data_IF_283920278704
#
_entry.id   IF_283920278704
#
_cell.length_a   1.000
_cell.length_b   1.000
_cell.length_c   1.000
_cell.angle_alpha   90.00
_cell.angle_beta   90.00
_cell.angle_gamma   90.00
#
_symmetry.space_group_name_H-M   'P 1'
#
loop_
_entity.id
_entity.type
_entity.pdbx_description
1 polymer ?
#
# COMPACT_ATOMS: atom_id res chain seq x y z
N UNK A 1 28.14 19.30 -12.38
CA UNK A 1 27.65 18.81 -14.09
C UNK A 1 26.32 18.42 -13.80
N UNK A 2 25.73 18.89 -14.41
CA UNK A 2 23.71 18.87 -14.22
C UNK A 2 23.53 17.63 -15.52
N UNK A 3 23.28 15.98 -15.05
CA UNK A 3 22.58 15.47 -15.76
C UNK A 3 21.07 15.36 -15.80
N UNK A 4 20.69 14.76 -17.35
CA UNK A 4 19.27 15.01 -17.12
C UNK A 4 18.97 14.01 -15.93
N UNK A 5 17.23 14.31 -15.62
CA UNK A 5 17.00 12.74 -14.94
C UNK A 5 17.11 11.72 -15.33
N UNK A 6 16.33 11.24 -17.07
CA UNK A 6 17.12 10.09 -17.79
C UNK A 6 18.41 9.53 -17.48
N UNK A 7 19.26 10.30 -17.89
CA UNK A 7 20.66 10.20 -17.74
C UNK A 7 21.05 9.43 -16.23
N UNK A 8 20.72 10.17 -15.22
CA UNK A 8 21.29 10.31 -13.71
C UNK A 8 20.51 8.83 -13.31
N UNK A 9 19.22 8.28 -13.99
CA UNK A 9 19.16 6.66 -13.99
C UNK A 9 19.59 6.17 -14.29
N UNK A 10 19.87 6.23 -15.72
CA UNK A 10 21.35 5.06 -16.74
C UNK A 10 22.75 4.73 -15.68
N UNK A 11 23.00 5.20 -14.76
CA UNK A 11 24.32 4.96 -13.85
C UNK A 11 23.94 4.34 -12.79
N UNK A 12 24.35 3.70 -11.61
CA UNK A 12 23.96 3.29 -10.69
C UNK A 12 24.54 4.44 -9.76
N UNK A 13 23.86 4.90 -8.23
CA UNK A 13 24.87 5.57 -7.48
C UNK A 13 26.08 5.27 -6.43
N UNK A 14 27.16 5.41 -7.15
CA UNK A 14 28.17 4.21 -6.74
C UNK A 14 28.51 4.05 -5.04
N UNK A 15 27.56 5.62 -4.45
CA UNK A 15 27.76 5.70 -2.84
C UNK A 15 26.80 4.62 -2.57
N UNK A 16 25.84 4.57 -3.03
CA UNK A 16 24.61 3.50 -2.45
C UNK A 16 25.08 2.34 -2.68
N UNK A 17 25.63 2.10 -3.73
CA UNK A 17 26.41 0.82 -4.48
C UNK A 17 27.73 0.30 -3.41
N UNK A 18 28.42 1.25 -3.12
CA UNK A 18 29.23 0.70 -2.04
C UNK A 18 29.05 0.87 -0.68
N UNK A 19 28.00 1.42 -0.47
CA UNK A 19 27.19 1.45 0.96
C UNK A 19 26.46 0.15 1.28
N UNK A 20 25.77 -0.01 0.36
CA UNK A 20 24.96 -1.44 0.54
C UNK A 20 26.01 -2.88 -0.20
N UNK A 21 27.23 -2.79 -0.74
CA UNK A 21 28.03 -3.74 -1.12
C UNK A 21 28.34 -4.78 -0.04
N UNK A 22 29.62 -5.78 -0.11
CA UNK A 22 30.05 -6.76 0.53
C UNK A 22 31.33 -5.71 1.16
N UNK A 23 31.88 -5.04 0.57
CA UNK A 23 33.12 -4.40 1.30
C UNK A 23 32.73 -3.36 1.99
N UNK A 24 31.80 -3.02 2.50
CA UNK A 24 31.40 -2.33 3.84
C UNK A 24 30.88 -3.62 4.73
N UNK A 25 32.20 -3.69 5.32
CA UNK A 25 31.92 -4.63 6.42
C UNK A 25 30.72 -4.51 7.61
N UNK A 26 30.09 -3.11 7.84
CA UNK A 26 29.43 -2.61 8.41
C UNK A 26 27.74 -2.60 7.88
N UNK A 27 27.60 -3.13 6.96
CA UNK A 27 26.40 -3.19 6.04
C UNK A 27 25.16 -3.89 7.11
N UNK A 28 25.48 -5.33 7.77
CA UNK A 28 24.71 -5.82 8.41
C UNK A 28 23.99 -4.75 9.79
N UNK A 29 25.51 -4.47 10.52
CA UNK A 29 24.94 -3.25 11.63
C UNK A 29 24.13 -1.88 11.39
N UNK A 30 24.45 -1.32 10.25
CA UNK A 30 24.05 -0.54 9.94
C UNK A 30 22.28 -0.15 9.26
N UNK A 31 22.29 -1.88 8.31
CA UNK A 31 20.84 -1.82 7.84
C UNK A 31 19.77 -2.16 9.23
N UNK A 32 19.93 -3.15 9.82
CA UNK A 32 19.75 -3.55 11.26
C UNK A 32 19.16 -2.23 12.36
N UNK A 33 20.24 -1.44 12.34
CA UNK A 33 20.26 -0.48 12.98
C UNK A 33 19.08 0.34 12.66
N UNK A 34 19.17 1.19 11.40
CA UNK A 34 18.37 1.97 10.46
C UNK A 34 16.75 0.96 10.82
N UNK A 35 16.43 0.14 10.47
CA UNK A 35 15.21 -0.86 11.10
C UNK A 35 14.97 -0.46 11.97
N UNK A 36 15.78 -0.71 13.13
CA UNK A 36 15.47 -0.35 14.20
C UNK A 36 15.52 0.72 15.05
N UNK A 37 16.13 1.70 14.47
CA UNK A 37 15.78 3.01 14.90
C UNK A 37 14.12 4.13 14.15
N UNK A 38 14.08 3.28 12.92
CA UNK A 38 12.28 3.35 12.49
C UNK A 38 11.22 3.06 13.21
N UNK A 39 11.34 1.49 13.20
CA UNK A 39 10.28 0.44 13.79
C UNK A 39 10.18 0.45 15.03
N UNK A 40 11.21 0.81 15.88
CA UNK A 40 11.00 1.45 17.65
C UNK A 40 10.59 2.37 17.82
N UNK A 41 10.79 3.70 16.84
CA UNK A 41 10.03 4.86 17.37
C UNK A 41 9.12 4.85 17.94
N UNK A 42 8.50 5.56 19.12
CA UNK A 42 7.63 6.39 19.85
C UNK A 42 7.13 7.47 19.99
N UNK A 43 6.48 8.29 19.34
CA UNK A 43 6.55 9.19 19.14
C UNK A 43 5.39 9.86 20.37
N UNK A 44 4.44 9.06 20.76
CA UNK A 44 4.03 9.94 22.08
C UNK A 44 4.80 9.37 23.61
N UNK A 45 5.75 9.18 23.58
CA UNK A 45 6.90 8.77 24.43
C UNK A 45 6.10 8.55 26.11
N UNK A 46 6.41 9.13 27.00
CA UNK A 46 5.57 9.13 28.20
C UNK A 46 3.68 9.31 28.24
N UNK A 47 3.30 9.17 26.92
CA UNK A 47 2.20 9.58 26.79
C UNK A 47 1.26 10.91 27.73
N UNK A 48 2.38 12.05 28.03
CA UNK A 48 1.74 12.98 28.95
C UNK A 48 0.92 14.06 27.70
N UNK A 49 0.02 14.21 27.89
CA UNK A 49 -0.48 15.80 26.98
C UNK A 49 0.96 16.83 27.39
N UNK A 50 0.44 17.45 25.92
CA UNK A 50 1.44 18.35 25.55
C UNK A 50 3.05 18.11 25.95
N UNK A 51 3.52 16.96 26.10
CA UNK A 51 5.28 16.46 26.40
C UNK A 51 6.12 17.17 25.05
N UNK A 52 5.69 17.18 24.33
CA UNK A 52 6.74 17.60 22.92
C UNK A 52 6.70 19.40 23.03
N UNK A 53 5.84 20.35 24.21
CA UNK A 53 6.00 21.71 24.41
C UNK A 53 7.06 21.43 25.51
N UNK A 54 7.24 20.65 25.83
CA UNK A 54 7.81 21.00 27.54
C UNK A 54 9.37 20.18 26.83
N UNK A 55 9.54 19.44 26.20
CA UNK A 55 10.91 18.51 25.88
C UNK A 55 10.93 18.17 24.42
N UNK A 56 12.10 18.90 23.53
CA UNK A 56 12.59 18.33 22.22
C UNK A 56 12.56 17.11 21.69
N UNK A 57 11.94 16.69 20.77
CA UNK A 57 12.50 15.12 20.68
C UNK A 57 13.58 15.27 19.45
N UNK A 58 14.62 14.72 19.69
CA UNK A 58 15.60 14.73 18.99
C UNK A 58 15.80 13.65 18.27
N UNK A 59 14.91 12.54 18.68
CA UNK A 59 14.76 11.33 17.57
C UNK A 59 14.33 11.28 16.59
N UNK A 60 13.13 12.17 16.62
CA UNK A 60 12.39 11.90 15.30
C UNK A 60 13.19 12.45 13.87
N UNK A 61 13.80 13.47 13.90
CA UNK A 61 14.83 13.99 13.17
C UNK A 61 16.14 12.74 12.23
N UNK A 62 16.14 12.27 13.56
CA UNK A 62 17.54 11.14 13.30
C UNK A 62 16.16 9.82 12.61
N UNK A 63 14.87 9.20 12.87
CA UNK A 63 13.82 8.39 12.34
C UNK A 63 13.53 8.76 11.31
N UNK A 64 13.45 10.07 10.61
CA UNK A 64 13.36 10.60 9.32
C UNK A 64 14.38 10.34 8.54
N UNK A 65 15.48 10.68 8.65
CA UNK A 65 17.02 10.49 8.03
C UNK A 65 16.80 8.86 7.39
N UNK A 66 16.50 8.13 8.85
CA UNK A 66 16.86 6.57 8.67
C UNK A 66 15.72 5.92 7.79
N UNK A 67 14.91 6.27 7.72
CA UNK A 67 13.74 5.71 7.14
C UNK A 67 14.17 6.55 5.31
N UNK A 68 14.71 7.86 5.32
CA UNK A 68 14.62 7.98 3.86
C UNK A 68 15.90 7.23 3.22
N UNK A 69 16.73 6.80 3.88
CA UNK A 69 17.97 6.68 3.91
C UNK A 69 17.91 4.89 3.52
N UNK A 70 16.52 4.33 3.95
CA UNK A 70 16.04 2.89 3.98
C UNK A 70 15.67 2.99 2.79
N UNK A 71 14.72 3.27 2.21
CA UNK A 71 13.85 3.42 1.07
C UNK A 71 14.84 4.03 -0.38
N UNK A 72 15.73 4.68 0.17
CA UNK A 72 16.81 5.21 -1.33
C UNK A 72 18.13 4.30 -1.05
N UNK A 73 18.02 3.18 -0.05
CA UNK A 73 19.15 1.90 -0.18
C UNK A 73 18.44 1.05 -0.80
N UNK A 74 17.03 0.57 -0.65
CA UNK A 74 15.88 -0.65 -1.13
C UNK A 74 15.08 0.24 -2.63
N UNK A 75 15.25 1.43 -2.91
CA UNK A 75 15.37 1.35 -4.27
C UNK A 75 16.08 1.09 -5.50
N UNK A 76 17.15 0.99 -5.16
CA UNK A 76 18.09 0.71 -5.90
C UNK A 76 18.38 -0.66 -6.25
N UNK A 77 17.44 -1.62 -7.11
CA UNK A 77 17.91 -2.73 -7.13
C UNK A 77 18.26 -2.74 -8.75
N UNK A 78 19.82 -3.56 -8.27
CA UNK A 78 20.83 -2.83 -9.64
C UNK A 78 20.61 -4.29 -10.85
N UNK A 79 19.56 -5.34 -10.16
CA UNK A 79 18.82 -6.17 -11.39
C UNK A 79 18.84 -6.37 -12.61
N UNK A 80 18.32 -4.75 -12.89
CA UNK A 80 18.18 -3.98 -14.40
C UNK A 80 19.54 -3.91 -15.49
N UNK A 81 20.46 -4.04 -14.67
CA UNK A 81 21.98 -3.20 -15.68
C UNK A 81 22.77 -5.00 -15.82
N UNK A 82 22.37 -5.37 -15.51
CA UNK A 82 23.38 -7.67 -15.64
C UNK A 82 23.03 -7.96 -16.71
N UNK A 83 21.59 -7.83 -17.02
CA UNK A 83 20.17 -8.96 -17.79
C UNK A 83 20.91 -8.27 -19.08
N UNK A 84 21.49 -7.45 -19.60
CA UNK A 84 21.67 -6.73 -20.64
C UNK A 84 23.08 -7.43 -21.42
N UNK A 85 23.94 -7.57 -20.65
CA UNK A 85 25.33 -8.29 -20.74
C UNK A 85 25.76 -9.27 -19.92
N UNK A 86 25.25 -10.58 -19.26
CA UNK A 86 25.87 -11.30 -19.17
C UNK A 86 25.14 -12.86 -19.42
N UNK A 87 25.93 -13.61 -20.99
CA UNK A 87 25.61 -14.26 -21.24
C UNK A 87 26.21 -15.65 -19.74
N UNK A 88 24.93 -16.29 -19.73
CA UNK A 88 25.39 -17.60 -19.00
C UNK A 88 26.48 -18.07 -18.02
N UNK A 89 25.47 -17.82 -16.62
CA UNK A 89 26.33 -19.04 -15.46
C UNK A 89 25.13 -19.21 -14.59
N UNK A 90 25.09 -20.54 -14.47
CA UNK A 90 23.78 -21.18 -13.85
C UNK A 90 23.87 -21.43 -11.93
N UNK A 91 24.85 -20.38 -11.79
CA UNK A 91 24.87 -19.98 -10.46
C UNK A 91 23.84 -18.90 -9.74
N UNK A 92 23.36 -19.34 -8.63
CA UNK A 92 22.02 -18.60 -8.18
C UNK A 92 22.48 -17.88 -7.41
N UNK A 93 24.16 -17.35 -7.17
CA UNK A 93 24.26 -16.20 -6.08
C UNK A 93 24.48 -14.85 -7.26
N UNK A 94 24.94 -14.92 -8.51
CA UNK A 94 25.33 -13.95 -8.73
C UNK A 94 23.97 -12.83 -8.59
N UNK A 95 23.36 -12.65 -8.07
CA UNK A 95 21.93 -12.16 -7.67
C UNK A 95 21.80 -11.42 -6.43
N UNK A 96 21.86 -9.75 -6.54
CA UNK A 96 21.46 -9.03 -5.55
C UNK A 96 22.89 -8.67 -5.46
N UNK A 97 23.60 -7.54 -5.72
CA UNK A 97 24.72 -5.86 -5.45
C UNK A 97 24.15 -5.72 -4.50
N UNK A 98 23.23 -5.43 -4.12
CA UNK A 98 22.78 -4.94 -3.19
C UNK A 98 22.36 -5.58 -1.70
N UNK A 99 23.26 -5.93 -0.78
CA UNK A 99 22.95 -6.84 0.29
C UNK A 99 22.01 -6.63 0.98
N UNK A 100 21.23 -4.90 1.25
CA UNK A 100 20.53 -4.61 2.31
C UNK A 100 19.12 -5.00 1.33
N UNK A 101 18.67 -4.93 0.32
CA UNK A 101 17.67 -5.79 -0.43
C UNK A 101 17.56 -7.17 -0.13
N UNK A 102 18.72 -8.22 0.08
CA UNK A 102 19.24 -9.42 0.63
C UNK A 102 18.79 -9.43 1.52
N UNK A 103 19.11 -8.95 2.93
CA UNK A 103 18.52 -8.82 4.13
C UNK A 103 17.11 -8.69 4.49
N UNK A 104 16.75 -7.66 3.65
CA UNK A 104 15.05 -7.63 3.79
C UNK A 104 14.65 -9.10 3.72
N UNK A 105 14.68 -9.59 2.20
CA UNK A 105 13.84 -10.60 2.11
C UNK A 105 14.39 -11.67 2.36
N UNK A 106 15.45 -12.06 3.08
CA UNK A 106 15.92 -12.85 4.14
C UNK A 106 15.53 -13.04 5.65
N UNK A 107 14.83 -11.34 6.01
CA UNK A 107 13.67 -12.07 7.54
C UNK A 107 12.43 -13.02 7.41
N UNK A 108 12.64 -13.56 8.33
CA UNK A 108 11.71 -15.20 8.10
C UNK A 108 11.30 -15.14 9.77
N UNK A 109 11.97 -14.58 10.61
CA UNK A 109 11.17 -14.71 12.25
C UNK A 109 9.92 -14.15 12.65
N UNK A 110 8.87 -14.81 12.42
CA UNK A 110 8.02 -13.98 13.41
C UNK A 110 8.20 -12.96 14.40
N UNK A 111 9.30 -12.69 15.47
CA UNK A 111 8.83 -11.79 16.25
C UNK A 111 9.58 -10.41 15.40
N UNK A 112 10.48 -10.97 14.78
CA UNK A 112 10.99 -9.78 13.74
C UNK A 112 9.57 -8.80 13.03
N UNK A 113 9.05 -9.79 12.39
CA UNK A 113 8.22 -9.50 11.69
C UNK A 113 7.01 -8.69 12.49
N UNK A 114 6.81 -9.41 13.59
CA UNK A 114 6.05 -8.83 14.64
C UNK A 114 6.40 -7.54 15.21
N UNK A 115 8.01 -7.49 15.47
CA UNK A 115 8.46 -6.17 15.80
C UNK A 115 8.46 -4.77 14.24
N UNK A 116 8.48 -4.88 13.41
CA UNK A 116 8.29 -4.12 12.25
C UNK A 116 6.73 -3.70 12.14
N UNK A 117 5.83 -4.69 12.09
CA UNK A 117 4.39 -4.34 12.02
C UNK A 117 4.06 -3.60 13.06
N UNK A 118 4.38 -3.71 14.45
CA UNK A 118 4.05 -2.56 15.28
C UNK A 118 4.44 -1.75 15.26
N UNK A 119 5.77 -1.56 14.79
CA UNK A 119 6.10 0.06 14.24
C UNK A 119 5.69 0.57 13.15
N UNK A 120 5.13 0.04 12.47
CA UNK A 120 4.49 0.40 11.33
C UNK A 120 2.79 0.88 11.31
N UNK A 121 2.37 0.04 12.15
CA UNK A 121 1.13 0.58 13.24
C UNK A 121 1.14 1.26 14.07
N UNK A 122 1.91 1.56 14.67
CA UNK A 122 2.25 2.65 15.75
C UNK A 122 2.10 4.56 15.18
N UNK A 123 3.27 4.03 14.22
CA UNK A 123 3.70 5.24 13.56
C UNK A 123 2.14 5.78 12.42
N UNK A 124 1.67 4.79 11.37
CA UNK A 124 0.68 5.40 10.79
C UNK A 124 -0.78 5.65 11.42
N UNK A 125 -0.99 4.89 12.84
CA UNK A 125 -2.36 5.30 13.60
C UNK A 125 -2.05 6.84 14.17
N UNK A 126 -0.99 7.03 14.47
CA UNK A 126 -0.71 8.43 15.77
C UNK A 126 -1.37 9.59 15.05
N UNK A 127 -1.58 10.14 14.34
CA UNK A 127 -2.50 10.97 13.32
C UNK A 127 -3.90 10.68 13.52
N UNK A 128 -4.23 9.67 13.81
CA UNK A 128 -5.67 8.99 14.01
C UNK A 128 -6.02 9.23 15.32
N UNK A 129 -5.17 9.30 16.54
CA UNK A 129 -5.54 9.10 17.65
C UNK A 129 -5.88 10.24 17.88
N UNK A 130 -7.27 10.45 18.33
CA UNK A 130 -7.85 11.37 19.44
C UNK A 130 -7.42 11.31 20.75
N UNK A 131 -7.24 12.62 20.90
CA UNK A 131 -6.99 13.13 22.45
C UNK A 131 -8.11 13.77 22.96
N UNK A 132 -8.47 14.35 23.56
CA UNK A 132 -9.81 15.45 24.43
C UNK A 132 -9.29 17.11 24.31
N UNK A 133 -7.83 17.11 23.97
CA UNK A 133 -7.23 18.35 24.20
C UNK A 133 -6.73 18.54 22.83
N UNK A 134 -7.30 19.82 22.07
CA UNK A 134 -6.55 19.83 20.82
C UNK A 134 -5.34 20.12 20.96
N UNK A 135 -4.41 19.86 19.61
CA UNK A 135 -2.51 19.73 19.68
C UNK A 135 -2.20 19.01 20.75
N UNK A 136 -2.59 18.17 21.45
CA UNK A 136 -2.23 17.78 22.90
C UNK A 136 -0.77 16.62 22.26
N UNK A 137 -1.44 15.97 21.30
CA UNK A 137 -0.22 14.78 20.83
C UNK A 137 0.30 15.60 19.23
N UNK A 138 1.91 15.23 19.20
CA UNK A 138 2.64 15.72 18.11
C UNK A 138 2.53 14.81 17.26
N UNK A 139 2.05 15.13 16.40
CA UNK A 139 1.62 13.98 14.88
C UNK A 139 3.12 13.85 14.46
N UNK A 140 3.34 12.98 13.85
CA UNK A 140 4.48 12.53 12.74
C UNK A 140 4.00 13.19 11.39
N UNK A 141 4.62 13.36 10.52
CA UNK A 141 5.02 13.79 9.07
C UNK A 141 5.70 13.33 8.27
N UNK A 142 6.17 12.33 7.97
CA UNK A 142 7.04 11.34 7.61
C UNK A 142 6.24 10.27 7.10
N UNK A 143 4.46 9.80 6.59
CA UNK A 143 3.84 9.34 6.40
C UNK A 143 3.83 8.74 5.33
N UNK A 144 4.24 9.52 3.89
CA UNK A 144 4.69 9.19 2.61
C UNK A 144 5.70 8.25 2.55
N UNK A 145 6.92 8.21 3.09
CA UNK A 145 8.01 7.89 3.57
C UNK A 145 7.55 6.21 4.15
N UNK A 146 6.89 6.28 5.10
CA UNK A 146 6.50 4.95 5.94
C UNK A 146 5.81 4.29 5.39
N UNK A 147 4.58 4.38 4.16
CA UNK A 147 3.79 3.84 3.24
C UNK A 147 4.64 3.75 2.15
N UNK A 148 5.61 3.93 1.60
CA UNK A 148 6.46 3.58 0.62
C UNK A 148 7.85 2.61 1.12
N UNK A 149 8.11 2.41 2.69
CA UNK A 149 8.52 1.27 3.01
C UNK A 149 8.10 0.59 3.34
N UNK A 150 6.83 0.16 4.02
CA UNK A 150 5.79 -0.55 4.00
C UNK A 150 5.72 -1.31 2.82
N UNK A 151 5.73 -0.42 1.78
CA UNK A 151 5.44 -1.28 0.32
C UNK A 151 6.79 -2.03 -0.23
N UNK A 152 7.83 -1.76 -0.11
CA UNK A 152 9.14 -2.04 -0.20
C UNK A 152 9.19 -3.49 0.19
N UNK A 153 8.78 -3.51 1.67
CA UNK A 153 8.92 -4.28 2.60
C UNK A 153 8.19 -6.29 2.32
N UNK A 154 7.01 -5.10 1.99
CA UNK A 154 5.87 -6.27 1.32
C UNK A 154 6.57 -6.86 0.17
N UNK A 155 6.98 -5.79 -0.60
CA UNK A 155 7.38 -6.80 -2.35
C UNK A 155 8.64 -7.43 -2.36
N UNK A 156 9.50 -6.77 -1.27
CA UNK A 156 10.57 -7.71 -1.47
C UNK A 156 10.71 -9.00 -0.23
N UNK A 157 9.86 -8.81 0.32
CA UNK A 157 9.71 -9.84 1.64
C UNK A 157 8.31 -10.46 1.46
N UNK A 158 7.85 -11.60 0.56
CA UNK A 158 6.50 -12.49 1.01
C UNK A 158 5.96 -12.94 1.92
N UNK A 159 7.36 -13.46 2.50
CA UNK A 159 6.34 -13.80 3.69
C UNK A 159 5.84 -12.91 5.06
N UNK A 160 7.00 -11.82 5.02
CA UNK A 160 6.55 -10.65 5.30
C UNK A 160 5.24 -10.26 5.18
N UNK A 161 4.73 -9.94 4.13
CA UNK A 161 3.49 -9.62 3.11
C UNK A 161 2.31 -10.99 3.47
N UNK A 162 2.62 -11.86 3.35
CA UNK A 162 1.76 -13.21 4.45
C UNK A 162 0.95 -13.22 5.72
N UNK A 163 2.26 -12.87 6.26
CA UNK A 163 3.00 -12.51 8.06
C UNK A 163 1.48 -11.47 8.22
N UNK A 164 1.69 -10.46 7.58
CA UNK A 164 0.75 -9.48 7.54
C UNK A 164 -0.65 -9.45 7.43
N UNK A 165 -1.01 -10.65 6.29
CA UNK A 165 -2.48 -10.49 5.88
C UNK A 165 -3.04 -11.88 6.81
N UNK A 166 -2.10 -13.11 7.17
CA UNK A 166 -3.18 -13.77 8.31
C UNK A 166 -3.04 -12.50 9.63
N UNK A 167 -2.16 -11.87 9.99
CA UNK A 167 -2.64 -10.83 11.18
C UNK A 167 -4.16 -9.82 10.62
N UNK A 168 -4.60 -9.94 12.57
CA UNK A 168 -5.81 -8.92 12.00
C UNK A 168 -5.31 -7.34 11.98
N UNK A 169 -4.11 -7.22 12.15
CA UNK A 169 -3.20 -6.17 12.03
C UNK A 169 -3.10 -5.62 11.19
N UNK A 170 -3.14 -6.28 9.54
CA UNK A 170 -4.15 -5.38 8.04
C UNK A 170 -4.90 -4.71 8.16
N UNK A 171 -5.53 -4.26 8.96
CA UNK A 171 -6.56 -3.54 9.14
C UNK A 171 -6.10 -2.27 9.94
N UNK A 172 -5.14 -2.63 10.79
CA UNK A 172 -5.12 -1.02 11.39
C UNK A 172 -3.45 -0.50 10.43
N UNK A 173 -3.36 -1.42 9.95
CA UNK A 173 -2.79 -0.34 8.59
C UNK A 173 -3.49 0.18 7.47
N UNK A 174 -4.84 -0.72 6.88
CA UNK A 174 -5.80 -0.10 6.20
C UNK A 174 -6.16 1.38 6.47
N UNK A 175 -6.76 0.99 7.58
CA UNK A 175 -7.49 2.67 8.22
C UNK A 175 -6.49 3.66 8.15
N UNK A 176 -5.26 3.85 8.35
CA UNK A 176 -4.62 5.11 7.91
C UNK A 176 -4.11 4.89 6.37
N UNK A 177 -3.84 3.88 5.90
CA UNK A 177 -3.76 4.33 4.27
C UNK A 177 -4.89 4.78 3.72
N UNK A 178 -6.30 4.56 4.15
CA UNK A 178 -7.49 4.78 3.82
C UNK A 178 -8.12 6.51 4.66
N UNK A 179 -7.65 6.95 5.34
CA UNK A 179 -7.69 8.06 6.02
C UNK A 179 -6.55 9.28 4.77
N UNK A 180 -5.40 9.08 4.42
CA UNK A 180 -5.01 9.67 4.13
C UNK A 180 -4.73 9.84 2.94
N UNK A 181 -4.96 8.57 1.65
CA UNK A 181 -5.61 8.78 0.69
C UNK A 181 -6.98 9.69 0.38
N UNK A 182 -8.08 9.68 1.24
CA UNK A 182 -8.97 10.50 1.10
C UNK A 182 -8.60 11.76 1.69
N UNK A 183 -7.45 12.08 2.72
CA UNK A 183 -6.89 13.50 3.08
C UNK A 183 -5.91 14.41 1.66
N UNK A 184 -5.54 13.11 1.15
CA UNK A 184 -4.49 13.78 -0.24
C UNK A 184 -5.24 14.13 -1.11
N UNK A 185 -6.84 13.36 -1.25
CA UNK A 185 -7.25 13.50 -3.20
C UNK A 185 -7.51 14.88 -3.92
N UNK A 186 -7.58 15.70 -3.16
CA UNK A 186 -8.02 17.14 -3.61
C UNK A 186 -6.70 18.12 -3.92
N UNK A 187 -5.26 17.17 -3.14
CA UNK A 187 -4.13 18.07 -3.41
C UNK A 187 -3.21 17.35 -4.45
N UNK A 188 -3.22 18.64 -5.38
CA UNK A 188 -2.15 18.03 -6.53
C UNK A 188 -0.71 17.71 -6.47
N UNK A 189 -0.09 18.27 -4.96
CA UNK A 189 1.39 18.05 -4.61
C UNK A 189 1.46 16.66 -4.40
N UNK A 190 0.57 15.97 -3.52
CA UNK A 190 0.40 14.88 -2.44
C UNK A 190 0.03 14.05 -3.49
N UNK A 191 -0.10 13.97 -5.25
CA UNK A 191 -0.64 12.73 -6.23
C UNK A 191 0.20 11.56 -5.48
N UNK A 192 1.81 11.35 -5.42
CA UNK A 192 2.89 10.68 -4.60
C UNK A 192 2.08 9.37 -3.79
N UNK A 193 1.83 10.42 -2.77
CA UNK A 193 1.28 9.54 -1.72
C UNK A 193 -0.01 8.53 -2.31
N UNK A 194 -0.91 9.39 -3.15
CA UNK A 194 -1.99 8.49 -3.13
C UNK A 194 -1.80 7.18 -4.11
N UNK A 195 -0.66 7.52 -5.65
CA UNK A 195 -0.62 6.29 -5.65
C UNK A 195 0.37 5.07 -4.90
N UNK A 196 0.81 5.59 -4.02
CA UNK A 196 1.72 4.47 -3.02
C UNK A 196 0.57 3.74 -2.52
N UNK A 197 0.15 4.75 -1.79
CA UNK A 197 -1.44 3.83 -1.14
C UNK A 197 -2.43 2.82 -1.99
N UNK A 198 -2.76 3.45 -3.14
CA UNK A 198 -3.32 2.69 -3.98
C UNK A 198 -2.87 1.29 -4.32
N UNK A 199 -1.55 1.40 -4.69
CA UNK A 199 -0.76 0.37 -5.07
C UNK A 199 -0.56 -0.93 -4.19
N UNK A 200 -0.36 -0.04 -2.56
CA UNK A 200 -0.35 -1.20 -1.32
C UNK A 200 -1.32 -2.00 -1.50
N UNK A 201 -2.76 -1.40 -1.49
CA UNK A 201 -4.22 -1.73 -1.49
C UNK A 201 -4.39 -3.01 -2.86
N UNK A 202 -3.56 -2.41 -3.60
CA UNK A 202 -3.84 -3.09 -4.99
C UNK A 202 -2.93 -5.02 -4.10
N UNK A 203 -2.32 -4.32 -3.89
CA UNK A 203 -0.97 -5.75 -3.76
C UNK A 203 -1.85 -6.26 -2.66
N UNK A 204 -2.38 -5.99 -1.86
CA UNK A 204 -3.23 -6.84 -0.45
C UNK A 204 -4.47 -7.19 -0.69
N UNK A 205 -4.83 -6.39 -1.97
CA UNK A 205 -6.31 -7.08 -2.13
C UNK A 205 -6.13 -8.24 -3.38
N UNK A 206 -5.04 -8.72 -3.82
CA UNK A 206 -4.66 -9.70 -4.35
C UNK A 206 -4.92 -11.38 -3.97
N UNK A 207 -4.92 -10.82 -2.25
CA UNK A 207 -5.06 -12.21 -1.55
C UNK A 207 -6.27 -12.34 -0.68
N UNK A 208 -6.58 -13.62 -1.04
CA UNK A 208 -8.15 -13.85 -0.14
C UNK A 208 -7.83 -13.44 0.88
N UNK A 209 -7.48 -13.56 1.90
CA UNK A 209 -6.92 -12.97 3.77
C UNK A 209 -7.34 -11.87 3.71
N UNK A 210 -7.21 -11.07 3.16
CA UNK A 210 -7.26 -9.25 3.08
C UNK A 210 -9.23 -8.98 3.00
N UNK A 211 -9.41 -10.11 1.62
CA UNK A 211 -10.94 -9.62 1.37
C UNK A 211 -11.77 -10.24 2.46
N UNK A 212 -11.45 -10.80 3.13
CA UNK A 212 -12.45 -11.85 3.96
C UNK A 212 -12.56 -10.84 5.64
N UNK A 213 -10.92 -10.23 5.67
CA UNK A 213 -11.05 -9.75 6.51
C UNK A 213 -11.54 -8.19 6.84
N UNK A 214 -11.94 -7.81 5.73
CA UNK A 214 -12.32 -6.38 5.57
C UNK A 214 -14.06 -6.61 5.89
N UNK A 215 -14.78 -7.82 6.26
CA UNK A 215 -16.04 -7.75 6.74
C UNK A 215 -15.64 -7.80 8.14
N UNK A 216 -14.72 -7.70 9.07
CA UNK A 216 -14.37 -7.01 10.40
C UNK A 216 -15.27 -5.74 10.73
N UNK A 217 -16.69 -5.59 11.38
CA UNK A 217 -17.12 -4.16 11.62
C UNK A 217 -16.25 -3.26 12.04
N UNK A 218 -16.09 -2.21 11.41
CA UNK A 218 -15.71 -1.00 11.28
C UNK A 218 -16.03 0.13 12.77
N UNK A 219 -15.62 -0.41 13.80
CA UNK A 219 -15.66 0.74 15.03
C UNK A 219 -14.89 1.58 15.34
N UNK A 220 -14.11 2.24 14.27
CA UNK A 220 -13.03 3.38 14.67
C UNK A 220 -13.45 4.78 14.71
N UNK A 221 -13.50 5.53 15.34
CA UNK A 221 -14.01 6.82 15.10
C UNK A 221 -12.45 7.77 14.35
N UNK A 222 -12.68 7.61 13.47
CA UNK A 222 -10.94 8.57 12.98
C UNK A 222 -11.97 9.69 12.25
N UNK A 223 -11.35 11.00 12.71
CA UNK A 223 -12.29 11.96 12.19
C UNK A 223 -11.70 12.25 10.23
N UNK A 224 -12.56 11.15 9.60
CA UNK A 224 -12.75 11.42 8.27
C UNK A 224 -13.35 12.06 7.54
N UNK A 225 -13.35 12.83 6.42
CA UNK A 225 -14.22 13.23 5.72
C UNK A 225 -14.86 12.34 5.08
N UNK A 226 -15.77 11.37 5.54
CA UNK A 226 -16.82 10.35 5.04
C UNK A 226 -18.50 10.58 5.64
N UNK A 227 -18.93 10.24 5.06
CA UNK A 227 -20.74 10.49 5.33
C UNK A 227 -20.58 9.48 6.86
N UNK A 228 -21.49 9.58 7.71
CA UNK A 228 -21.87 8.40 8.54
C UNK A 228 -22.51 7.24 8.14
N UNK A 229 -21.77 6.02 8.53
CA UNK A 229 -22.30 4.75 7.86
C UNK A 229 -22.18 3.97 9.36
N UNK A 230 -22.64 2.66 9.14
CA UNK A 230 -22.54 1.56 9.95
C UNK A 230 -22.49 -0.04 9.34
N UNK A 231 -21.25 -0.22 9.72
CA UNK A 231 -21.21 -0.77 8.63
C UNK A 231 -19.29 -1.52 8.79
N UNK A 232 -19.00 -2.52 8.07
CA UNK A 232 -17.35 -3.07 7.95
C UNK A 232 -16.49 -2.22 7.28
N UNK A 233 -15.21 -3.01 7.71
CA UNK A 233 -14.09 -2.06 6.68
C UNK A 233 -13.97 -1.88 4.98
N UNK A 234 -14.93 -3.16 4.62
CA UNK A 234 -15.40 -3.11 2.94
C UNK A 234 -16.18 -2.06 2.73
N UNK A 235 -17.16 -1.38 3.82
CA UNK A 235 -17.71 -0.47 3.91
C UNK A 235 -17.16 0.84 3.33
N UNK A 236 -15.75 1.07 4.77
CA UNK A 236 -15.00 2.42 4.37
C UNK A 236 -13.94 2.23 3.78
N UNK A 237 -13.64 1.41 2.82
CA UNK A 237 -12.95 0.68 1.73
C UNK A 237 -13.58 1.87 0.27
N UNK A 238 -14.69 1.41 0.17
CA UNK A 238 -15.63 1.61 -0.79
C UNK A 238 -16.15 3.59 -1.05
N UNK A 239 -16.60 3.58 0.10
CA UNK A 239 -16.54 5.07 0.46
C UNK A 239 -15.26 6.04 0.13
N UNK A 240 -14.87 5.56 0.52
CA UNK A 240 -13.30 6.34 0.28
C UNK A 240 -13.05 6.07 -1.72
N UNK A 241 -12.61 4.94 -2.20
CA UNK A 241 -13.00 4.98 -3.14
C UNK A 241 -13.90 5.45 -4.08
N UNK A 242 -15.11 5.69 -3.66
CA UNK A 242 -16.48 6.49 -4.18
C UNK A 242 -15.98 7.98 -4.47
N UNK A 243 -15.16 9.20 -3.27
CA UNK A 243 -14.81 10.24 -3.18
C UNK A 243 -13.26 9.94 -4.03
N UNK A 244 -12.83 9.45 -3.97
CA UNK A 244 -11.30 9.61 -4.90
C UNK A 244 -11.55 9.64 -6.43
N UNK A 245 -12.45 8.85 -6.79
CA UNK A 245 -13.05 8.92 -7.82
C UNK A 245 -14.00 10.42 -8.77
N UNK A 246 -15.05 10.53 -7.51
CA UNK A 246 -15.64 11.44 -7.96
C UNK A 246 -15.43 13.16 -7.87
N UNK A 247 -14.45 12.72 -6.55
CA UNK A 247 -13.74 14.54 -6.32
C UNK A 247 -12.63 14.45 -6.36
N UNK A 248 -11.77 13.45 -6.48
CA UNK A 248 -10.57 13.97 -6.71
C UNK A 248 -9.91 14.50 -7.90
N UNK A 249 -8.93 14.61 -8.30
CA UNK A 249 -8.30 15.50 -9.36
C UNK A 249 -7.81 14.94 -10.45
N UNK A 250 -8.10 15.52 -11.72
CA UNK A 250 -7.30 15.10 -13.32
C UNK A 250 -6.46 14.44 -13.09
N UNK A 251 -5.53 14.59 -12.56
CA UNK A 251 -4.18 13.68 -12.17
C UNK A 251 -4.53 12.13 -11.30
N UNK A 252 -5.50 12.29 -10.94
CA UNK A 252 -5.80 10.72 -10.24
C UNK A 252 -6.43 9.33 -11.51
N UNK A 253 -7.07 9.87 -12.58
CA UNK A 253 -7.97 9.54 -13.26
C UNK A 253 -7.34 8.03 -13.72
N UNK A 254 -5.53 7.97 -14.20
CA UNK A 254 -4.80 6.58 -13.91
C UNK A 254 -5.04 5.33 -13.02
N UNK A 255 -5.65 5.82 -11.95
CA UNK A 255 -5.41 5.42 -10.62
C UNK A 255 -7.03 4.07 -10.47
N UNK A 256 -7.72 5.21 -11.42
CA UNK A 256 -9.18 4.51 -11.45
C UNK A 256 -9.42 3.07 -12.10
N UNK A 257 -8.84 2.60 -12.93
CA UNK A 257 -7.99 1.11 -13.27
C UNK A 257 -7.62 0.23 -11.79
N UNK A 258 -6.73 0.67 -11.04
CA UNK A 258 -6.52 0.30 -9.66
C UNK A 258 -7.35 0.09 -8.97
N UNK A 259 -8.57 1.34 -8.64
CA UNK A 259 -9.32 1.35 -7.74
C UNK A 259 -10.56 0.28 -7.80
N UNK A 260 -10.87 0.21 -9.17
CA UNK A 260 -11.80 -0.59 -9.68
C UNK A 260 -11.32 -2.18 -9.32
N UNK A 261 -9.88 -2.18 -9.80
CA UNK A 261 -9.43 -3.81 -9.60
C UNK A 261 -9.44 -3.83 -8.31
N UNK A 262 -9.30 -3.23 -7.34
CA UNK A 262 -9.12 -3.58 -6.13
C UNK A 262 -10.56 -4.35 -5.56
N UNK A 263 -11.58 -2.91 -5.73
CA UNK A 263 -13.10 -3.36 -5.40
C UNK A 263 -13.32 -4.98 -5.97
N UNK A 264 -12.94 -4.88 -6.85
CA UNK A 264 -12.98 -6.65 -7.72
C UNK A 264 -12.73 -7.73 -7.13
N UNK A 265 -11.42 -7.44 -7.16
CA UNK A 265 -10.73 -8.28 -5.76
C UNK A 265 -11.20 -9.21 -4.63
N UNK A 266 -11.76 -7.91 -3.82
CA UNK A 266 -12.70 -8.20 -2.74
C UNK A 266 -13.49 -8.43 -2.60
N UNK A 267 -14.42 -8.44 -4.26
CA UNK A 267 -15.80 -8.79 -4.20
C UNK A 267 -16.33 -10.32 -3.62
N UNK A 268 -15.53 -10.86 -4.54
CA UNK A 268 -16.31 -12.28 -3.55
C UNK A 268 -15.93 -12.88 -2.28
N UNK A 269 -15.51 -12.06 -1.11
CA UNK A 269 -15.23 -12.13 -0.05
C UNK A 269 -16.36 -11.29 1.15
N UNK A 270 -16.80 -10.34 0.00
CA UNK A 270 -17.95 -9.63 0.95
C UNK A 270 -18.86 -10.34 1.29
N UNK A 271 -19.39 -9.78 2.50
CA UNK A 271 -20.84 -10.94 2.81
C UNK A 271 -22.02 -9.40 2.82
N UNK A 272 -21.80 -8.33 3.52
CA UNK A 272 -22.54 -7.95 4.22
C UNK A 272 -22.27 -6.15 3.76
N UNK A 273 -22.78 -5.45 2.62
CA UNK A 273 -22.50 -3.97 2.43
C UNK A 273 -23.92 -2.74 2.95
N UNK A 274 -23.29 -1.77 4.02
CA UNK A 274 -24.20 -1.17 3.97
C UNK A 274 -24.76 -0.30 3.33
N UNK A 275 -26.23 0.05 3.49
CA UNK A 275 -27.27 0.73 2.33
C UNK A 275 -25.89 2.12 1.66
N UNK A 276 -25.38 2.64 2.79
CA UNK A 276 -24.35 3.41 2.16
C UNK A 276 -22.97 3.17 0.88
N UNK A 277 -22.84 2.23 1.12
CA UNK A 277 -21.74 1.94 0.07
C UNK A 277 -22.10 1.15 -0.77
N UNK A 278 -23.48 0.19 -0.84
CA UNK A 278 -24.25 -0.04 -2.09
C UNK A 278 -24.49 1.09 -2.99
N UNK A 279 -24.59 1.89 -2.39
CA UNK A 279 -25.69 3.52 -3.19
C UNK A 279 -24.59 4.26 -3.69
N UNK A 280 -23.03 4.07 -3.02
CA UNK A 280 -21.82 4.63 -3.99
C UNK A 280 -21.51 3.79 -4.86
N UNK A 281 -21.43 2.47 -4.58
CA UNK A 281 -20.87 1.73 -5.91
C UNK A 281 -22.43 1.78 -7.04
N UNK A 282 -23.54 1.73 -6.68
CA UNK A 282 -24.46 2.08 -7.96
C UNK A 282 -24.19 3.42 -8.62
N UNK A 283 -23.47 4.48 -8.07
CA UNK A 283 -23.27 5.81 -8.47
C UNK A 283 -22.27 5.37 -9.45
N UNK A 284 -20.64 4.80 -8.97
CA UNK A 284 -20.06 4.22 -9.89
C UNK A 284 -20.17 3.55 -10.77
N UNK A 285 -20.85 2.66 -11.16
CA UNK A 285 -21.26 1.77 -12.30
C UNK A 285 -22.15 3.35 -13.41
N UNK A 286 -23.30 3.34 -12.55
CA UNK A 286 -23.86 5.29 -13.84
C UNK A 286 -22.90 5.90 -14.17
N UNK A 287 -22.29 6.48 -13.33
CA UNK A 287 -20.70 7.42 -13.55
C UNK A 287 -19.94 6.36 -14.86
N UNK A 288 -19.33 5.40 -15.03
CA UNK A 288 -18.93 4.35 -15.79
C UNK A 288 -19.33 3.96 -16.93
N UNK A 289 -20.35 3.87 -16.74
CA UNK A 289 -21.68 3.35 -17.94
C UNK A 289 -21.95 4.54 -18.83
N UNK A 290 -21.60 5.91 -18.62
CA UNK A 290 -21.84 6.91 -19.79
C UNK A 290 -20.99 6.46 -21.15
N UNK A 291 -22.08 7.30 -22.00
CA UNK A 291 -21.80 6.92 -23.55
C UNK A 291 -20.41 7.42 -23.42
N UNK A 292 -20.37 8.90 -22.66
CA UNK A 292 -19.51 9.45 -23.09
C UNK A 292 -17.97 9.07 -22.65
N UNK A 293 -18.10 8.46 -21.26
CA UNK A 293 -16.78 7.90 -20.55
C UNK A 293 -16.86 6.70 -21.70
N UNK A 294 -17.65 5.92 -21.70
CA UNK A 294 -17.21 4.34 -22.45
C UNK A 294 -16.26 4.51 -24.37
N UNK A 295 -17.06 5.74 -24.41
CA UNK A 295 -16.46 5.95 -26.09
C UNK A 295 -15.04 6.56 -25.90
N UNK A 296 -14.36 7.55 -24.74
CA UNK A 296 -13.81 8.36 -24.75
C UNK A 296 -11.92 7.48 -24.61
N UNK A 297 -11.89 6.46 -24.17
CA UNK A 297 -11.20 5.91 -24.62
C UNK A 297 -11.56 4.37 -25.28
N UNK A 298 -10.80 2.98 -26.26
CA UNK A 298 -10.92 1.94 -26.29
C UNK A 298 -10.86 0.89 -25.43
N UNK A 299 -10.18 1.26 -23.99
CA UNK A 299 -9.79 0.52 -23.01
C UNK A 299 -11.07 0.38 -22.16
N UNK A 300 -11.91 1.24 -21.94
CA UNK A 300 -12.92 1.62 -20.59
C UNK A 300 -13.69 0.84 -20.70
N UNK A 301 -14.41 0.13 -21.88
CA UNK A 301 -15.15 -1.09 -21.58
C UNK A 301 -14.77 -2.30 -21.13
N UNK A 302 -13.82 -2.16 -20.61
CA UNK A 302 -12.92 -3.11 -19.17
C UNK A 302 -13.52 -3.11 -18.11
N UNK A 303 -13.61 -1.41 -18.09
CA UNK A 303 -13.92 -0.84 -16.36
C UNK A 303 -15.66 -1.19 -16.40
N UNK A 304 -16.47 -0.91 -17.37
CA UNK A 304 -17.71 -1.34 -17.26
C UNK A 304 -18.11 -2.90 -16.89
N UNK A 305 -17.08 -3.76 -17.59
CA UNK A 305 -17.49 -5.12 -17.48
C UNK A 305 -16.57 -5.45 -16.08
N UNK A 306 -15.79 -4.81 -15.59
CA UNK A 306 -15.66 -5.34 -13.78
C UNK A 306 -16.36 -4.35 -12.98
N UNK A 307 -16.92 -3.56 -13.46
CA UNK A 307 -18.02 -2.81 -12.16
C UNK A 307 -19.30 -3.46 -12.50
N UNK A 308 -19.56 -3.78 -13.66
CA UNK A 308 -21.32 -4.46 -14.13
C UNK A 308 -20.67 -6.10 -12.94
N UNK A 309 -19.85 -6.48 -13.42
CA UNK A 309 -19.32 -7.82 -12.17
C UNK A 309 -19.65 -8.03 -11.22
N UNK A 310 -18.87 -6.63 -10.68
CA UNK A 310 -18.93 -6.28 -9.04
C UNK A 310 -20.52 -5.59 -8.76
N UNK A 311 -21.41 -5.15 -9.52
CA UNK A 311 -22.72 -5.34 -8.77
C UNK A 311 -23.78 -6.08 -9.13
N UNK A 312 -23.18 -7.01 -9.89
CA UNK A 312 -23.58 -8.83 -9.58
C UNK A 312 -23.60 -9.62 -8.86
N UNK A 313 -22.36 -9.32 -8.12
CA UNK A 313 -21.76 -10.22 -6.80
C UNK A 313 -22.36 -9.45 -6.02
N UNK A 314 -22.08 -8.47 -5.74
CA UNK A 314 -22.66 -7.90 -4.51
C UNK A 314 -24.07 -7.86 -4.41
N UNK A 315 -24.96 -7.83 -5.10
CA UNK A 315 -26.49 -7.98 -5.29
C UNK A 315 -27.10 -10.01 -4.98
N UNK A 316 -26.50 -10.44 -6.13
CA UNK A 316 -26.55 -11.60 -6.30
C UNK A 316 -26.02 -12.76 -5.63
N UNK A 317 -25.05 -12.32 -4.56
CA UNK A 317 -24.18 -13.40 -3.57
C UNK A 317 -23.12 -14.47 -4.69
N UNK A 318 -23.58 -14.60 -6.16
CA UNK A 318 -22.38 -15.43 -6.66
C UNK A 318 -21.02 -15.24 -6.73
N UNK A 319 -20.73 -16.56 -5.73
CA UNK A 319 -19.52 -16.98 -5.44
C UNK A 319 -18.89 -17.19 -6.81
N UNK A 320 -17.49 -16.46 -7.20
CA UNK A 320 -16.84 -16.74 -8.38
C UNK A 320 -15.39 -17.04 -8.00
N UNK A 321 -14.57 -17.74 -8.55
CA UNK A 321 -13.59 -18.61 -8.37
C UNK A 321 -12.54 -18.23 -9.70
N UNK A 322 -11.44 -17.31 -9.25
CA UNK A 322 -10.36 -16.60 -9.81
C UNK A 322 -9.36 -18.27 -10.06
N UNK A 323 -9.20 -18.50 -11.47
CA UNK A 323 -8.50 -18.83 -11.80
C UNK A 323 -6.68 -18.65 -12.27
N UNK A 324 -5.82 -18.82 -11.89
CA UNK A 324 -4.42 -17.98 -12.49
C UNK A 324 -3.45 -18.39 -13.17
N UNK A 325 -3.76 -18.32 -14.37
CA UNK A 325 -2.63 -19.05 -15.46
C UNK A 325 -1.59 -18.11 -15.31
N UNK A 326 -0.36 -18.48 -14.58
CA UNK A 326 0.78 -18.21 -14.98
C UNK A 326 1.55 -17.93 -16.33
N UNK A 327 1.60 -17.28 -17.26
CA UNK A 327 2.67 -16.47 -18.21
C UNK A 327 3.32 -15.73 -17.57
N UNK A 328 4.75 -16.53 -17.84
CA UNK A 328 6.24 -15.69 -17.60
C UNK A 328 6.30 -14.39 -18.88
N UNK A 329 5.59 -13.40 -18.32
CA UNK A 329 6.19 -12.04 -19.10
C UNK A 329 5.62 -10.78 -18.15
N UNK A 330 6.09 -9.68 -17.78
CA UNK A 330 6.11 -8.28 -16.97
C UNK A 330 4.79 -7.70 -17.61
N UNK A 331 3.42 -8.36 -17.34
CA UNK A 331 2.25 -7.58 -17.69
C UNK A 331 1.42 -8.59 -16.20
N UNK A 332 0.65 -7.48 -15.58
CA UNK A 332 -0.46 -7.91 -14.75
C UNK A 332 -1.46 -9.06 -15.41
N UNK A 333 -1.59 -10.34 -14.43
CA UNK A 333 -2.10 -11.28 -15.04
C UNK A 333 -3.37 -10.91 -15.49
N UNK A 334 -3.68 -11.51 -16.51
CA UNK A 334 -5.02 -11.52 -17.16
C UNK A 334 -5.90 -12.72 -16.11
N UNK A 335 -6.74 -11.54 -15.21
CA UNK A 335 -7.52 -12.73 -14.65
C UNK A 335 -8.88 -13.28 -15.49
N UNK A 336 -8.50 -14.50 -16.02
CA UNK A 336 -10.09 -15.27 -16.87
C UNK A 336 -10.79 -15.88 -15.76
N UNK A 337 -12.30 -15.38 -15.99
CA UNK A 337 -12.72 -15.71 -14.87
C UNK A 337 -14.12 -17.05 -15.63
N UNK A 338 -13.44 -18.04 -15.30
CA UNK A 338 -14.77 -19.22 -15.23
C UNK A 338 -15.67 -18.71 -15.04
N UNK A 339 -17.05 -19.82 -15.52
CA UNK A 339 -18.32 -19.43 -15.06
C UNK A 339 -18.96 -20.97 -14.10
N UNK A 340 -18.72 -20.95 -13.24
CA UNK A 340 -18.74 -22.73 -13.18
C UNK A 340 -20.62 -22.27 -12.03
N UNK A 341 -21.49 -22.87 -12.79
CA UNK A 341 -22.85 -22.98 -12.08
C UNK A 341 -23.08 -23.64 -10.68
N UNK A 342 -22.97 -23.73 -9.77
CA UNK A 342 -23.45 -24.60 -8.69
C UNK A 342 -24.94 -24.88 -8.75
N UNK A 343 -25.69 -25.37 -9.64
CA UNK A 343 -26.85 -26.06 -8.94
C UNK A 343 -27.04 -26.13 -7.69
N UNK A 344 -28.28 -25.54 -7.63
CA UNK A 344 -28.96 -25.18 -6.32
C UNK A 344 -28.21 -25.44 -4.74
#
# INVERSE_FOLDING_TARGET
MYLSSTEAHQNPNKWIQFFTSADNRHALPLFTSLLNVVCAYDPVGYGVPFNHLLFTDSREPLVEVALQLLIVTLDHDFRSQAASNSVCSDDSTCAMENLFINYVSRIHREEDFGFVLKGFTRLLNNPLIQTYLPNSARKVQFHQELLVFFWKMCDYNKKFLFYVLKSSEVLDILVPTLYHLNDARADQSRVGLVHIGVFILLLLSGERNFGVRLNKPYTASVPMDVPVFTGTHADLLIIVFHKIITTGHQRLQPLFDCLLTIIVNVSPYLKTLSMVASTKLLHLLEAFSTPWFLYSNSTNHHLVFSAFFLAAAAFFGLGFSASSSSSSTAIPPIITWSFSSSKY
#
